data_IF_419083226157
#
_entry.id   IF_419083226157
#
_cell.length_a   1.000
_cell.length_b   1.000
_cell.length_c   1.000
_cell.angle_alpha   90.00
_cell.angle_beta   90.00
_cell.angle_gamma   90.00
#
_symmetry.space_group_name_H-M   'P 1'
#
loop_
_entity.id
_entity.type
_entity.pdbx_description
1 polymer ?
#
# COMPACT_ATOMS: atom_id res chain seq x y z
N UNK A 1 -3.72 24.29 -74.20
CA UNK A 1 -3.05 23.86 -73.28
C UNK A 1 -2.75 23.66 -72.13
N UNK A 2 -3.19 25.30 -71.35
CA UNK A 2 -2.12 25.40 -70.07
C UNK A 2 -3.24 25.26 -68.88
N UNK A 3 -4.82 25.03 -69.21
CA UNK A 3 -5.87 24.77 -67.63
C UNK A 3 -5.56 23.47 -67.14
N UNK A 4 -5.51 22.48 -67.90
CA UNK A 4 -5.18 21.08 -67.38
C UNK A 4 -3.68 20.52 -66.44
N UNK A 5 -3.18 21.95 -66.16
CA UNK A 5 -1.69 21.34 -65.48
C UNK A 5 -2.11 22.08 -64.62
N UNK A 6 -2.90 23.19 -63.85
CA UNK A 6 -3.33 23.17 -62.83
C UNK A 6 -3.80 22.66 -62.32
N UNK A 7 -5.28 22.34 -62.91
CA UNK A 7 -6.63 21.12 -62.33
C UNK A 7 -5.32 19.59 -61.32
N UNK A 8 -4.54 19.30 -62.67
CA UNK A 8 -3.94 18.02 -62.23
C UNK A 8 -2.69 18.32 -60.69
N UNK A 9 -2.22 19.62 -60.46
CA UNK A 9 -1.67 20.28 -59.46
C UNK A 9 -2.83 20.15 -58.00
N UNK A 10 -3.51 20.90 -58.46
CA UNK A 10 -4.75 21.11 -57.37
C UNK A 10 -5.33 19.73 -57.08
N UNK A 11 -5.49 18.71 -57.29
CA UNK A 11 -5.78 17.29 -57.22
C UNK A 11 -5.14 16.87 -56.70
N UNK A 12 -3.51 16.88 -56.82
CA UNK A 12 -2.27 16.40 -56.35
C UNK A 12 -2.33 16.34 -54.98
N UNK A 13 -2.29 18.32 -54.93
CA UNK A 13 -2.02 18.53 -53.07
C UNK A 13 -3.36 18.62 -52.63
N UNK A 14 -4.60 18.41 -53.05
CA UNK A 14 -5.48 17.70 -51.72
C UNK A 14 -5.49 16.16 -51.66
N UNK A 15 -4.75 15.45 -53.17
CA UNK A 15 -4.84 13.80 -52.32
C UNK A 15 -3.74 13.97 -51.36
N UNK A 16 -2.67 14.62 -51.18
CA UNK A 16 -1.37 15.08 -50.15
C UNK A 16 -1.79 15.07 -48.56
N UNK A 17 -2.47 16.21 -49.12
CA UNK A 17 -3.40 17.14 -47.78
C UNK A 17 -4.08 15.84 -47.06
N UNK A 18 -4.93 15.15 -47.91
CA UNK A 18 -5.93 13.51 -47.17
C UNK A 18 -4.76 12.52 -46.33
N UNK A 19 -3.96 12.69 -46.78
CA UNK A 19 -3.16 11.36 -46.48
C UNK A 19 -2.19 11.92 -45.66
N UNK A 20 -2.77 13.15 -44.76
CA UNK A 20 -1.96 13.33 -43.43
C UNK A 20 -3.00 13.28 -42.17
N UNK A 21 -4.30 12.85 -41.86
CA UNK A 21 -5.20 12.64 -41.43
C UNK A 21 -4.07 11.79 -39.95
N UNK A 22 -2.88 12.13 -39.71
CA UNK A 22 -3.04 11.92 -38.16
C UNK A 22 -3.51 11.85 -37.27
N UNK A 23 -4.41 10.54 -36.92
CA UNK A 23 -5.16 10.18 -36.01
C UNK A 23 -4.93 10.56 -34.57
N UNK A 24 -4.86 11.65 -33.89
CA UNK A 24 -4.95 12.22 -32.61
C UNK A 24 -4.84 11.06 -31.73
N UNK A 25 -4.31 10.06 -31.80
CA UNK A 25 -4.37 9.29 -30.34
C UNK A 25 -4.98 9.57 -29.10
N UNK A 26 -6.23 10.35 -28.91
CA UNK A 26 -5.90 10.48 -27.46
C UNK A 26 -5.27 9.80 -26.28
N UNK A 27 -4.47 9.92 -25.75
CA UNK A 27 -3.49 9.49 -24.54
C UNK A 27 -4.85 9.06 -23.59
N UNK A 28 -4.52 7.91 -23.15
CA UNK A 28 -6.08 7.20 -22.34
C UNK A 28 -5.14 7.50 -20.85
N UNK A 29 -5.54 8.32 -20.06
CA UNK A 29 -5.21 9.00 -19.14
C UNK A 29 -5.70 8.11 -17.99
N UNK A 30 -4.85 7.27 -16.93
CA UNK A 30 -5.15 6.89 -15.96
C UNK A 30 -4.68 7.41 -14.72
N UNK A 31 -5.71 8.13 -14.00
CA UNK A 31 -5.59 8.71 -12.99
C UNK A 31 -5.40 7.79 -11.47
N UNK A 32 -4.20 7.56 -11.04
CA UNK A 32 -3.78 7.11 -9.82
C UNK A 32 -3.42 7.48 -8.67
N UNK A 33 -4.10 7.29 -7.63
CA UNK A 33 -4.24 8.16 -6.05
C UNK A 33 -3.55 6.83 -5.30
N UNK A 34 -2.35 7.99 -4.48
CA UNK A 34 -1.44 7.26 -3.70
C UNK A 34 -1.18 8.11 -2.24
N UNK A 35 -1.68 7.53 -1.27
CA UNK A 35 -1.52 8.00 0.47
C UNK A 35 0.63 8.40 0.04
N UNK A 36 1.14 7.50 -0.42
CA UNK A 36 2.74 8.09 0.01
C UNK A 36 2.86 9.14 -0.13
N UNK A 37 4.21 9.81 -0.01
CA UNK A 37 4.71 11.07 0.27
C UNK A 37 5.47 11.00 -1.28
N UNK A 38 5.34 11.79 -2.00
CA UNK A 38 6.05 12.12 -3.47
C UNK A 38 7.74 11.86 -3.24
N UNK A 39 7.98 12.25 -2.32
CA UNK A 39 9.85 12.28 -1.75
C UNK A 39 9.93 10.70 -1.27
N UNK A 40 8.79 10.14 -0.96
CA UNK A 40 9.53 8.71 -0.82
C UNK A 40 9.90 8.05 -1.63
N UNK A 41 10.62 6.39 -0.84
CA UNK A 41 10.79 5.63 -1.95
C UNK A 41 9.49 5.18 -2.83
N UNK A 42 8.81 4.86 -2.50
CA UNK A 42 7.28 4.56 -3.13
C UNK A 42 6.96 5.49 -4.07
N UNK A 43 6.90 6.76 -3.46
CA UNK A 43 6.53 7.88 -4.29
C UNK A 43 7.13 7.72 -5.86
N UNK A 44 8.71 8.05 -5.39
CA UNK A 44 9.70 7.92 -6.51
C UNK A 44 9.59 6.20 -7.06
N UNK A 45 8.97 5.09 -6.54
CA UNK A 45 9.13 4.13 -8.07
C UNK A 45 7.46 4.54 -8.78
N UNK A 46 6.59 4.74 -8.13
CA UNK A 46 5.44 5.39 -8.99
C UNK A 46 5.39 5.95 -9.96
N UNK A 47 6.55 7.04 -9.76
CA UNK A 47 6.58 8.11 -10.95
C UNK A 47 7.46 7.49 -12.30
N UNK A 48 8.93 6.20 -11.77
CA UNK A 48 8.78 5.76 -12.58
C UNK A 48 8.32 4.75 -13.48
N UNK A 49 7.31 4.37 -12.64
CA UNK A 49 5.85 3.64 -13.29
C UNK A 49 5.29 4.27 -14.45
N UNK A 50 5.00 5.43 -14.22
CA UNK A 50 4.67 6.48 -15.26
C UNK A 50 5.48 6.52 -16.54
N UNK A 51 6.86 7.49 -15.95
CA UNK A 51 7.70 7.23 -17.34
C UNK A 51 7.95 6.01 -18.08
N UNK A 52 7.81 4.74 -17.24
CA UNK A 52 7.64 3.75 -17.99
C UNK A 52 6.22 3.47 -18.74
N UNK A 53 5.29 3.88 -18.39
CA UNK A 53 3.83 3.35 -18.89
C UNK A 53 3.87 4.63 -20.38
N UNK A 54 4.48 6.01 -20.22
CA UNK A 54 4.75 6.44 -21.14
C UNK A 54 5.23 6.21 -22.03
N UNK A 55 6.57 5.50 -21.93
CA UNK A 55 7.49 4.80 -23.00
C UNK A 55 7.20 3.99 -23.67
N UNK A 56 6.73 2.44 -22.92
CA UNK A 56 5.83 1.62 -23.73
C UNK A 56 4.99 1.59 -24.40
N UNK A 57 3.92 2.57 -23.97
CA UNK A 57 2.67 2.69 -24.94
C UNK A 57 3.02 4.12 -26.11
N UNK A 58 4.28 4.21 -26.05
CA UNK A 58 4.47 5.56 -27.01
C UNK A 58 3.57 6.80 -26.52
N UNK A 59 3.23 7.03 -25.54
CA UNK A 59 2.49 8.59 -24.96
C UNK A 59 1.00 8.29 -25.56
N UNK A 60 0.22 6.72 -25.59
CA UNK A 60 -0.73 6.06 -26.02
C UNK A 60 -1.61 5.60 -24.46
N UNK A 61 -0.66 5.71 -23.26
CA UNK A 61 -1.28 5.80 -21.97
C UNK A 61 -0.34 6.21 -20.98
N UNK A 62 -0.95 7.39 -20.27
CA UNK A 62 -0.30 8.03 -19.46
C UNK A 62 -1.17 7.75 -18.07
N UNK A 63 0.11 7.74 -16.72
CA UNK A 63 -0.52 7.98 -15.89
C UNK A 63 -0.27 8.92 -14.83
N UNK A 64 -1.06 9.94 -14.24
CA UNK A 64 -1.26 10.66 -13.33
C UNK A 64 -1.53 10.87 -12.28
N UNK A 65 -0.76 10.61 -11.36
CA UNK A 65 -0.14 10.40 -9.77
C UNK A 65 -1.14 11.42 -8.97
N UNK A 66 -1.74 11.11 -8.11
CA UNK A 66 -2.03 12.20 -6.51
C UNK A 66 -1.62 11.32 -5.83
N UNK A 67 -0.58 12.21 -5.45
CA UNK A 67 0.46 12.23 -4.28
C UNK A 67 -0.13 12.44 -2.93
N UNK A 68 0.67 12.54 -1.80
CA UNK A 68 0.52 12.47 -0.62
C UNK A 68 -1.20 12.61 -0.15
N UNK A 69 -1.92 11.36 -0.29
CA UNK A 69 -3.12 11.10 0.18
C UNK A 69 -4.38 12.78 -0.47
N UNK A 70 -3.85 13.33 -1.21
CA UNK A 70 -4.58 14.42 -1.94
C UNK A 70 -6.29 14.15 -2.40
N UNK A 71 -5.70 12.85 -3.30
CA UNK A 71 -7.22 12.02 -3.23
C UNK A 71 -8.27 11.66 -2.60
N UNK A 72 -8.07 11.39 -1.21
CA UNK A 72 -8.91 11.55 0.14
C UNK A 72 -7.76 9.89 0.90
N UNK A 73 -8.76 9.63 1.57
CA UNK A 73 -8.20 8.40 2.41
C UNK A 73 -8.74 6.97 1.41
N UNK A 74 -8.18 6.08 1.66
CA UNK A 74 -8.30 4.51 0.87
C UNK A 74 -10.00 4.20 0.47
N UNK A 75 -10.49 4.28 1.66
CA UNK A 75 -11.84 3.65 1.42
C UNK A 75 -12.66 5.18 0.30
N UNK A 76 -12.40 6.57 0.80
CA UNK A 76 -12.61 7.35 -0.54
C UNK A 76 -12.01 7.00 -2.01
N UNK A 77 -10.77 6.97 -2.22
CA UNK A 77 -10.32 6.56 -3.27
C UNK A 77 -11.13 4.98 -3.54
N UNK A 78 -11.44 4.41 -3.02
CA UNK A 78 -12.01 3.12 -3.85
C UNK A 78 -13.72 3.38 -4.05
N UNK A 79 -13.97 4.24 -3.41
CA UNK A 79 -15.09 5.04 -3.79
C UNK A 79 -15.22 5.72 -5.08
N UNK A 80 -14.00 6.55 -5.24
CA UNK A 80 -13.69 6.80 -6.47
C UNK A 80 -13.72 6.49 -7.68
N UNK A 81 -13.07 5.35 -7.69
CA UNK A 81 -12.96 4.41 -8.83
C UNK A 81 -14.00 3.76 -9.12
N UNK A 82 -14.65 3.28 -8.16
CA UNK A 82 -16.20 2.80 -8.68
C UNK A 82 -16.90 3.77 -8.92
N UNK A 83 -17.01 4.69 -9.42
CA UNK A 83 -17.53 6.27 -9.82
C UNK A 83 -17.03 6.64 -10.93
N UNK A 84 -15.80 5.91 -11.46
CA UNK A 84 -14.41 6.26 -12.55
C UNK A 84 -14.14 7.83 -11.97
N UNK A 85 -14.37 8.90 -11.32
CA UNK A 85 -13.23 9.99 -10.74
C UNK A 85 -11.69 9.57 -11.05
N UNK A 86 -11.31 8.37 -10.26
CA UNK A 86 -10.15 7.61 -10.13
C UNK A 86 -10.24 6.40 -11.02
N UNK A 87 -8.83 5.76 -11.83
CA UNK A 87 -8.39 4.57 -11.98
C UNK A 87 -7.96 3.84 -11.59
N UNK A 88 -7.13 4.52 -10.79
CA UNK A 88 -6.27 3.17 -10.25
C UNK A 88 -5.74 3.98 -8.74
N UNK A 89 -5.64 2.88 -8.05
CA UNK A 89 -4.88 3.32 -6.20
C UNK A 89 -3.91 2.41 -6.22
N UNK A 90 -3.11 2.88 -5.32
CA UNK A 90 -2.53 2.29 -4.58
C UNK A 90 -2.38 1.82 -2.82
N UNK A 91 -3.20 0.93 -2.07
CA UNK A 91 -3.67 0.40 -1.15
C UNK A 91 -2.72 -0.02 -0.24
N UNK A 92 -2.95 0.12 1.01
CA UNK A 92 -2.56 -0.82 2.33
C UNK A 92 -3.50 -1.91 2.34
N UNK A 93 -2.69 -2.61 3.28
CA UNK A 93 -3.86 -3.61 3.74
C UNK A 93 -5.48 -2.89 4.04
N UNK A 94 -5.13 -1.82 5.04
CA UNK A 94 -6.48 -1.24 5.33
C UNK A 94 -7.77 -1.20 4.50
N UNK A 95 -7.20 -0.48 2.70
CA UNK A 95 -8.21 0.04 2.16
C UNK A 95 -8.36 -1.28 1.24
N UNK A 96 -7.39 -2.64 0.90
CA UNK A 96 -7.34 -3.58 0.53
C UNK A 96 -8.53 -4.68 1.08
N UNK A 97 -8.85 -4.67 2.42
CA UNK A 97 -9.89 -5.27 3.52
C UNK A 97 -11.34 -5.18 2.37
N UNK A 98 -11.42 -4.11 1.98
CA UNK A 98 -12.67 -3.58 1.37
C UNK A 98 -13.16 -4.55 0.18
N UNK A 99 -11.82 -5.17 -0.48
CA UNK A 99 -11.63 -5.76 -2.15
C UNK A 99 -11.74 -7.42 -1.44
N UNK A 100 -10.79 -7.86 -0.64
CA UNK A 100 -10.34 -8.72 0.14
C UNK A 100 -9.63 -8.59 1.56
N UNK A 101 -10.87 -9.29 2.22
CA UNK A 101 -10.94 -9.47 3.76
C UNK A 101 -9.77 -10.07 4.30
N UNK A 102 -9.55 -11.32 3.62
CA UNK A 102 -8.49 -12.49 3.89
C UNK A 102 -6.81 -11.62 4.06
N UNK A 103 -6.81 -10.37 3.26
CA UNK A 103 -5.42 -9.70 3.45
C UNK A 103 -5.29 -9.33 5.24
N UNK A 104 -6.31 -9.11 5.94
CA UNK A 104 -6.22 -8.96 7.24
C UNK A 104 -5.20 -9.63 8.34
N UNK A 105 -5.77 -11.01 7.63
CA UNK A 105 -5.16 -12.05 8.10
C UNK A 105 -3.76 -12.24 7.84
N UNK A 106 -3.01 -12.01 7.05
CA UNK A 106 -1.75 -11.86 6.73
C UNK A 106 -0.89 -10.45 7.34
N UNK A 107 -1.90 -9.50 7.88
CA UNK A 107 -1.44 -8.53 8.73
C UNK A 107 -1.43 -8.79 10.29
N UNK A 108 -1.77 -9.64 10.76
CA UNK A 108 -2.30 -9.99 11.86
C UNK A 108 -0.88 -9.46 12.89
N UNK A 109 -1.18 -9.11 14.34
CA UNK A 109 0.31 -8.63 14.51
C UNK A 109 0.54 -10.02 15.17
N UNK A 110 1.97 -10.21 15.16
CA UNK A 110 3.00 -11.71 15.72
C UNK A 110 2.93 -12.73 14.96
N UNK A 111 1.83 -12.89 13.64
CA UNK A 111 1.41 -14.02 13.17
C UNK A 111 2.36 -14.46 12.39
N UNK A 112 2.71 -14.09 11.16
CA UNK A 112 4.22 -14.08 10.69
C UNK A 112 5.19 -13.31 11.18
N UNK A 113 6.08 -14.33 11.44
CA UNK A 113 7.68 -13.63 12.09
C UNK A 113 9.10 -12.93 11.44
N UNK A 114 8.88 -13.92 10.32
CA UNK A 114 10.06 -13.41 9.23
C UNK A 114 9.68 -12.87 7.95
N UNK A 115 10.34 -12.77 7.02
CA UNK A 115 10.15 -12.33 5.61
C UNK A 115 10.00 -13.60 4.93
N UNK A 116 10.86 -14.65 5.18
CA UNK A 116 10.90 -16.02 4.19
C UNK A 116 9.65 -16.62 4.45
N UNK A 117 9.09 -16.61 6.04
CA UNK A 117 7.33 -16.98 6.25
C UNK A 117 5.95 -15.99 5.50
N UNK A 118 6.80 -15.22 5.32
CA UNK A 118 5.95 -13.67 4.65
C UNK A 118 5.79 -14.20 3.04
N UNK A 119 7.10 -14.63 2.61
CA UNK A 119 7.25 -14.90 1.42
C UNK A 119 6.65 -16.04 1.26
N UNK A 120 6.79 -17.37 1.86
CA UNK A 120 6.33 -18.32 1.94
C UNK A 120 4.61 -18.76 2.23
N UNK A 121 3.91 -17.62 2.84
CA UNK A 121 2.93 -17.75 3.06
C UNK A 121 1.94 -17.10 1.94
N UNK A 122 2.61 -15.79 1.43
CA UNK A 122 1.77 -14.94 0.71
C UNK A 122 1.68 -15.77 -0.56
N UNK A 123 2.62 -16.04 -1.48
CA UNK A 123 2.63 -17.10 -2.48
C UNK A 123 2.07 -17.97 -2.59
N UNK A 124 1.23 -18.38 -1.41
CA UNK A 124 0.42 -19.34 -1.45
C UNK A 124 -1.05 -18.46 -1.52
N UNK A 125 -1.28 -17.62 -0.92
CA UNK A 125 -2.57 -17.17 -0.33
C UNK A 125 -2.23 -15.87 -2.10
N UNK A 126 -1.97 -15.39 -2.74
CA UNK A 126 -1.91 -14.24 -3.28
C UNK A 126 -3.17 -14.80 -4.69
N UNK A 127 -3.32 -16.12 -5.13
CA UNK A 127 -4.42 -16.59 -6.33
C UNK A 127 -5.94 -16.45 -5.80
N UNK A 128 -5.91 -16.27 -4.10
CA UNK A 128 -7.08 -15.92 -3.38
C UNK A 128 -7.35 -14.43 -3.50
N UNK A 129 -6.19 -13.59 -3.31
CA UNK A 129 -6.34 -12.64 -2.99
C UNK A 129 -6.82 -11.79 -4.57
N UNK A 130 -6.02 -12.04 -5.69
CA UNK A 130 -6.20 -11.72 -6.65
C UNK A 130 -7.48 -12.02 -7.26
N UNK A 131 -8.51 -13.43 -6.88
CA UNK A 131 -9.94 -13.77 -7.14
C UNK A 131 -10.93 -12.65 -6.72
N UNK A 132 -10.04 -12.28 -4.79
CA UNK A 132 -11.30 -11.54 -3.89
C UNK A 132 -11.28 -10.43 -4.88
N UNK A 133 -10.13 -9.56 -4.68
CA UNK A 133 -10.56 -8.60 -5.81
C UNK A 133 -10.32 -8.57 -6.98
N UNK A 134 -10.77 -9.40 -8.09
CA UNK A 134 -11.25 -9.49 -9.06
C UNK A 134 -13.09 -9.42 -9.23
N UNK A 135 -13.44 -10.62 -8.19
CA UNK A 135 -14.90 -10.44 -8.10
C UNK A 135 -15.56 -9.12 -7.68
N UNK A 136 -14.79 -8.45 -7.02
CA UNK A 136 -14.90 -6.59 -6.70
C UNK A 136 -14.71 -5.89 -8.34
N UNK A 137 -14.29 -6.16 -9.88
CA UNK A 137 -14.08 -5.47 -10.25
C UNK A 137 -13.02 -4.88 -10.44
N UNK A 138 -11.88 -4.76 -9.80
CA UNK A 138 -10.79 -4.61 -9.45
C UNK A 138 -9.13 -5.77 -9.81
N UNK A 139 -8.42 -5.23 -11.08
CA UNK A 139 -7.57 -5.79 -11.04
C UNK A 139 -5.67 -5.82 -10.57
N UNK A 140 -5.48 -6.19 -9.33
CA UNK A 140 -3.58 -6.07 -8.78
C UNK A 140 -3.39 -5.98 -10.34
N UNK A 141 -2.28 -5.28 -10.44
CA UNK A 141 -1.08 -4.76 -11.25
C UNK A 141 0.42 -5.73 -10.79
N UNK A 142 0.08 -5.38 -9.36
CA UNK A 142 1.60 -5.61 -8.33
C UNK A 142 1.19 -5.89 -6.49
N UNK A 143 1.41 -6.67 -6.64
CA UNK A 143 1.67 -6.70 -4.45
C UNK A 143 3.16 -6.60 -4.32
N UNK A 144 2.85 -5.55 -3.44
CA UNK A 144 3.71 -4.99 -2.14
C UNK A 144 4.33 -5.08 -1.08
N UNK A 145 5.35 -6.20 -0.71
CA UNK A 145 6.02 -6.46 0.61
C UNK A 145 6.70 -5.36 1.28
N UNK A 146 6.88 -4.59 1.60
CA UNK A 146 7.67 -3.57 1.47
C UNK A 146 8.31 -3.10 3.15
N UNK A 147 8.02 -4.60 4.07
CA UNK A 147 8.89 -4.87 5.40
C UNK A 147 8.03 -4.49 6.39
N UNK A 148 8.03 -3.96 7.51
CA UNK A 148 7.45 -4.59 8.62
C UNK A 148 7.00 -3.33 9.40
N UNK A 149 5.59 -3.27 10.65
CA UNK A 149 4.83 -2.05 11.04
C UNK A 149 5.76 -2.80 12.56
N UNK A 150 5.86 -1.26 12.77
CA UNK A 150 6.34 -1.37 14.29
C UNK A 150 5.53 -0.38 14.89
N UNK A 151 5.42 -0.21 16.78
CA UNK A 151 4.98 0.66 17.70
C UNK A 151 6.10 1.80 17.69
N UNK A 152 5.09 3.41 17.44
CA UNK A 152 5.86 4.52 17.81
C UNK A 152 5.13 5.16 19.01
N UNK A 153 5.72 5.61 19.60
CA UNK A 153 5.32 6.54 20.95
C UNK A 153 6.24 7.47 21.73
N UNK A 154 4.94 8.02 22.27
CA UNK A 154 6.17 9.40 23.15
C UNK A 154 7.11 9.25 24.26
N UNK A 155 7.02 7.91 24.68
CA UNK A 155 7.95 6.85 25.94
C UNK A 155 8.05 5.85 25.20
N UNK A 156 9.13 5.42 25.76
CA UNK A 156 9.35 4.38 25.57
C UNK A 156 8.59 3.10 26.59
N UNK A 157 8.17 2.05 25.74
CA UNK A 157 7.54 1.25 25.83
C UNK A 157 8.39 -0.52 25.64
N UNK A 158 7.71 -1.37 26.27
CA UNK A 158 8.85 -2.34 26.71
C UNK A 158 8.01 -4.04 26.75
N UNK A 159 6.45 -3.58 27.19
CA UNK A 159 5.30 -4.55 27.34
C UNK A 159 4.36 -4.09 26.90
N UNK A 160 3.42 -5.22 26.47
CA UNK A 160 2.12 -4.99 26.08
C UNK A 160 1.37 -4.03 27.13
N UNK A 161 1.23 -4.24 28.67
CA UNK A 161 1.05 -3.34 29.50
C UNK A 161 1.44 -2.21 29.88
N UNK A 162 2.16 -1.86 29.62
CA UNK A 162 2.93 -0.04 28.89
C UNK A 162 2.36 0.06 27.77
N UNK A 163 2.09 -0.70 26.57
CA UNK A 163 1.33 0.01 25.70
C UNK A 163 -0.04 0.36 26.00
N UNK A 164 -1.14 -0.60 26.44
CA UNK A 164 -1.75 -0.24 27.03
C UNK A 164 -2.25 1.21 27.92
N UNK A 165 -1.13 1.78 28.06
CA UNK A 165 -1.32 3.50 28.78
C UNK A 165 -1.00 4.50 27.95
N UNK A 166 -0.53 4.00 26.64
CA UNK A 166 -0.14 5.02 25.38
C UNK A 166 -1.83 5.13 24.61
N UNK A 167 -1.99 6.78 24.56
CA UNK A 167 -3.70 6.66 23.58
C UNK A 167 -2.85 6.25 22.19
N UNK A 168 -3.36 5.17 21.59
CA UNK A 168 -2.54 4.68 20.43
C UNK A 168 -3.75 5.62 19.49
N UNK A 169 -3.16 5.90 17.70
CA UNK A 169 -3.83 5.72 16.78
C UNK A 169 -4.55 4.63 16.25
N UNK A 170 -5.35 4.55 15.53
CA UNK A 170 -5.53 3.12 15.29
C UNK A 170 -7.43 3.56 13.68
N UNK A 171 -6.68 3.09 12.17
CA UNK A 171 -6.95 3.39 11.42
C UNK A 171 -8.79 3.62 11.56
N UNK A 172 -9.47 5.30 11.55
CA UNK A 172 -10.47 5.47 11.21
C UNK A 172 -11.56 4.53 10.03
N UNK A 173 -10.44 3.78 9.15
CA UNK A 173 -10.96 3.45 8.21
C UNK A 173 -11.34 1.59 8.58
N UNK A 174 -10.66 1.63 9.80
CA UNK A 174 -10.77 0.38 10.32
C UNK A 174 -11.37 -0.09 11.50
N UNK A 175 -13.11 -0.05 11.52
CA UNK A 175 -13.46 -0.01 12.71
C UNK A 175 -13.02 -0.86 13.86
N UNK A 176 -13.64 -2.36 12.83
CA UNK A 176 -13.06 -3.20 13.53
C UNK A 176 -11.84 -3.94 13.98
N UNK A 177 -10.67 -3.30 13.46
CA UNK A 177 -9.51 -3.50 13.97
C UNK A 177 -9.40 -2.70 15.33
N UNK A 178 -10.25 -1.03 15.17
CA UNK A 178 -10.16 -0.28 16.58
C UNK A 178 -10.65 -1.21 17.39
N UNK A 179 -11.79 -1.62 17.58
CA UNK A 179 -12.97 -2.43 18.43
C UNK A 179 -11.40 -3.56 18.93
N UNK A 180 -11.25 -4.33 18.01
CA UNK A 180 -10.28 -5.42 18.75
C UNK A 180 -8.96 -4.70 19.50
N UNK A 181 -8.42 -4.21 19.44
CA UNK A 181 -7.63 -2.88 20.05
C UNK A 181 -8.12 -2.44 21.28
N UNK A 182 -9.71 -2.05 21.86
CA UNK A 182 -10.20 -1.46 22.38
C UNK A 182 -10.77 -3.29 23.55
N UNK A 183 -10.89 -3.94 22.80
CA UNK A 183 -11.43 -5.66 23.47
C UNK A 183 -10.09 -5.95 24.15
N UNK A 184 -9.01 -5.52 23.52
CA UNK A 184 -7.47 -6.45 23.95
C UNK A 184 -7.23 -5.09 25.10
N UNK A 185 -7.82 -3.95 25.55
CA UNK A 185 -7.42 -3.42 26.61
C UNK A 185 -6.61 -2.01 26.21
N UNK A 186 -6.11 -1.85 24.99
CA UNK A 186 -5.46 -0.54 24.40
C UNK A 186 -6.51 0.37 24.32
N UNK A 187 -5.71 1.62 24.61
CA UNK A 187 -6.33 3.15 24.37
C UNK A 187 -5.86 3.44 23.05
N UNK A 188 -7.26 3.00 21.68
CA UNK A 188 -6.89 2.97 20.65
C UNK A 188 -8.22 4.28 20.30
N UNK A 189 -7.95 4.89 19.75
CA UNK A 189 -8.26 6.65 19.33
C UNK A 189 -8.58 6.28 17.72
N UNK A 190 -10.05 6.40 17.02
CA UNK A 190 -9.89 6.56 15.39
C UNK A 190 -9.03 7.90 14.62
N UNK A 191 -8.03 7.65 13.75
CA UNK A 191 -7.24 9.05 13.36
C UNK A 191 -7.03 8.46 11.79
N UNK A 192 -7.43 8.91 10.70
CA UNK A 192 -7.38 8.71 9.80
C UNK A 192 -5.67 9.47 9.55
N UNK A 193 -4.73 8.63 8.13
CA UNK A 193 -3.42 8.85 7.93
C UNK A 193 -3.22 10.25 7.68
N UNK A 194 -4.12 11.27 7.06
CA UNK A 194 -3.95 12.42 6.81
C UNK A 194 -4.56 13.49 8.24
N UNK A 195 -4.69 13.18 9.32
CA UNK A 195 -4.79 13.52 10.49
C UNK A 195 -4.13 13.49 11.76
N UNK A 196 -3.17 12.00 11.18
CA UNK A 196 -2.39 11.27 12.65
C UNK A 196 -1.12 12.48 13.01
N UNK A 197 -0.69 13.18 12.19
CA UNK A 197 0.59 14.17 12.68
C UNK A 197 -0.22 15.71 13.55
N UNK A 198 -1.18 15.87 12.90
CA UNK A 198 -1.69 17.16 13.94
C UNK A 198 -2.58 15.99 14.91
N UNK A 199 -3.10 15.27 15.05
CA UNK A 199 -3.44 14.53 16.41
C UNK A 199 -2.23 13.93 17.35
N UNK A 200 -1.38 13.61 17.21
CA UNK A 200 0.15 13.53 17.22
C UNK A 200 0.25 15.15 18.47
N UNK A 201 0.88 15.78 17.04
CA UNK A 201 1.07 17.14 17.94
C UNK A 201 -0.23 18.06 18.68
N UNK A 202 -1.25 17.57 18.68
CA UNK A 202 -2.49 18.14 19.75
C UNK A 202 -2.40 17.40 21.06
N UNK A 203 -1.59 16.23 21.23
CA UNK A 203 -1.43 15.35 22.18
C UNK A 203 -2.77 14.63 22.18
N UNK A 204 -3.79 14.68 21.25
CA UNK A 204 -5.03 13.25 20.98
C UNK A 204 -4.69 12.11 21.39
N UNK A 205 -3.66 11.68 20.63
CA UNK A 205 -2.61 10.40 20.59
C UNK A 205 -1.03 11.03 20.78
N UNK A 206 -0.55 9.71 21.30
CA UNK A 206 0.72 9.90 21.66
C UNK A 206 1.27 8.35 21.22
N UNK A 207 0.88 7.69 20.54
CA UNK A 207 1.88 6.75 20.18
C UNK A 207 0.59 6.23 18.44
N UNK A 208 1.63 5.42 17.78
CA UNK A 208 1.38 5.06 16.58
C UNK A 208 1.77 3.73 16.18
N UNK A 209 1.19 2.85 15.13
CA UNK A 209 2.43 1.71 14.26
C UNK A 209 2.05 2.09 13.36
N UNK A 210 2.90 2.16 12.27
CA UNK A 210 3.74 2.22 10.84
C UNK A 210 4.73 1.51 10.72
N UNK A 211 5.35 1.48 9.37
CA UNK A 211 6.47 1.09 9.15
C UNK A 211 7.56 2.32 9.08
N UNK A 212 8.94 1.98 9.97
CA UNK A 212 10.18 3.12 9.89
C UNK A 212 9.69 4.31 8.47
N UNK A 213 9.99 3.39 7.12
CA UNK A 213 9.91 4.57 6.19
C UNK A 213 8.28 5.68 6.03
N UNK A 214 7.42 4.97 6.65
CA UNK A 214 6.76 5.66 6.48
C UNK A 214 6.60 6.61 7.72
N UNK A 215 6.76 6.72 9.01
CA UNK A 215 7.06 7.04 10.17
C UNK A 215 7.89 8.45 9.86
N UNK A 216 9.32 7.78 9.02
CA UNK A 216 10.15 9.16 8.76
C UNK A 216 9.68 9.68 7.40
N UNK A 217 9.05 9.58 6.64
CA UNK A 217 8.51 9.84 5.37
C UNK A 217 7.39 11.38 6.14
N UNK A 218 6.44 10.88 6.57
CA UNK A 218 5.47 11.99 6.94
C UNK A 218 6.26 12.37 8.86
N UNK A 219 7.02 12.50 8.91
CA UNK A 219 7.65 13.34 10.35
C UNK A 219 7.22 12.65 11.60
N UNK A 220 6.32 11.82 11.45
CA UNK A 220 5.50 11.57 12.48
C UNK A 220 6.59 11.29 14.17
N UNK A 221 7.36 10.46 13.64
CA UNK A 221 8.38 10.12 14.86
C UNK A 221 8.92 11.38 15.33
N UNK A 222 8.77 12.41 15.37
CA UNK A 222 9.47 13.65 15.93
C UNK A 222 8.49 13.87 17.24
N UNK A 223 6.82 13.12 16.55
CA UNK A 223 6.35 13.53 18.41
C UNK A 223 5.99 12.35 19.00
N UNK A 224 6.61 10.94 18.39
CA UNK A 224 6.55 9.97 19.57
C UNK A 224 7.62 9.51 19.08
N UNK A 225 9.04 9.69 19.59
CA UNK A 225 10.39 9.21 19.36
C UNK A 225 11.01 8.01 19.65
N UNK A 226 10.26 7.15 20.47
CA UNK A 226 10.16 5.91 20.40
C UNK A 226 9.78 4.89 20.34
N UNK A 227 11.21 4.20 19.36
CA UNK A 227 10.58 2.95 18.20
C UNK A 227 10.40 1.65 19.03
N UNK A 228 9.39 0.38 19.25
CA UNK A 228 9.62 -0.91 19.76
C UNK A 228 10.28 -1.30 18.83
N UNK A 229 11.44 -1.68 19.01
CA UNK A 229 11.99 -2.91 17.81
C UNK A 229 11.58 -4.59 17.93
N UNK A 230 10.58 -4.16 17.36
CA UNK A 230 9.62 -5.30 17.35
C UNK A 230 8.75 -5.80 15.89
N UNK A 231 9.02 -6.00 15.08
CA UNK A 231 8.13 -6.44 13.89
C UNK A 231 6.96 -6.72 14.44
N UNK A 232 5.77 -6.18 14.40
CA UNK A 232 4.48 -6.53 14.72
C UNK A 232 3.84 -7.23 13.59
N UNK A 233 4.10 -6.53 12.20
CA UNK A 233 3.22 -7.36 11.42
C UNK A 233 3.82 -6.82 9.86
N UNK A 234 3.63 -7.55 9.25
CA UNK A 234 3.78 -7.18 7.83
C UNK A 234 3.05 -5.93 7.40
N UNK A 235 3.88 -5.24 6.48
CA UNK A 235 3.54 -4.07 5.60
C UNK A 235 2.67 -4.53 4.56
N UNK A 236 1.64 -4.51 4.15
CA UNK A 236 0.89 -5.33 2.54
C UNK A 236 0.68 -4.26 2.17
N UNK A 237 0.67 -4.30 1.21
CA UNK A 237 0.07 -3.71 -0.21
C UNK A 237 -0.09 -3.94 -1.90
N UNK A 238 -0.82 -3.01 -2.59
CA UNK A 238 -1.00 -3.24 -3.72
C UNK A 238 -1.12 -2.25 -4.45
N UNK A 239 -0.97 -2.23 -6.25
CA UNK A 239 -1.02 -1.53 -7.24
C UNK A 239 -2.18 -1.94 -7.97
N UNK A 240 -3.80 -1.02 -7.82
CA UNK A 240 -4.95 -1.76 -8.27
C UNK A 240 -5.64 -1.09 -8.67
N UNK A 241 -6.16 -1.65 -10.54
CA UNK A 241 -6.59 -0.83 -11.35
C UNK A 241 -7.77 -1.06 -11.45
N UNK A 242 -9.34 -0.42 -11.61
CA UNK A 242 -10.48 -0.91 -12.28
C UNK A 242 -10.41 -1.55 -13.49
N UNK A 243 -11.68 -3.06 -13.20
CA UNK A 243 -11.41 -3.42 -14.47
C UNK A 243 -12.43 -2.25 -15.67
N UNK A 244 -12.75 -1.49 -15.67
CA UNK A 244 -13.08 -0.27 -16.63
C UNK A 244 -12.36 0.43 -17.73
N UNK A 245 -11.30 0.80 -16.60
CA UNK A 245 -9.98 1.22 -16.86
C UNK A 245 -8.88 0.53 -18.00
N UNK A 246 -8.92 -0.81 -17.25
CA UNK A 246 -7.85 -1.59 -17.33
C UNK A 246 -8.60 -2.01 -18.90
N UNK A 247 -9.63 -2.22 -18.98
CA UNK A 247 -10.20 -3.18 -20.25
C UNK A 247 -10.34 -1.90 -21.72
N UNK A 248 -9.99 -0.64 -21.28
CA UNK A 248 -9.68 0.56 -22.43
C UNK A 248 -8.20 0.44 -22.56
N UNK A 249 -7.50 -0.19 -21.39
CA UNK A 249 -5.79 -0.52 -22.42
C UNK A 249 -5.56 -1.73 -23.42
N UNK A 250 -5.20 -1.27 -24.69
CA UNK A 250 -4.85 -2.07 -25.53
C UNK A 250 -4.30 -3.69 -25.28
N UNK A 251 -4.78 -4.44 -25.44
CA UNK A 251 -4.35 -5.56 -24.99
C UNK A 251 -2.62 -6.03 -25.26
N UNK A 252 -2.13 -5.27 -26.08
CA UNK A 252 -0.62 -6.19 -26.53
C UNK A 252 0.22 -5.43 -25.51
N UNK A 253 -0.80 -4.19 -25.22
CA UNK A 253 0.26 -3.32 -23.93
C UNK A 253 0.29 -3.91 -22.30
N UNK A 254 -0.81 -4.30 -22.48
CA UNK A 254 -1.32 -4.89 -20.93
C UNK A 254 -0.58 -6.01 -20.00
N UNK A 255 0.56 -6.57 -20.60
CA UNK A 255 1.54 -7.83 -20.54
C UNK A 255 3.06 -6.31 -19.56
N UNK A 256 3.30 -5.56 -20.45
CA UNK A 256 4.51 -4.92 -20.11
C UNK A 256 3.81 -3.94 -19.33
N UNK A 257 3.05 -3.09 -19.60
CA UNK A 257 2.58 -2.30 -18.41
C UNK A 257 2.19 -2.94 -17.08
N UNK A 258 1.77 -4.10 -16.78
CA UNK A 258 2.31 -4.73 -15.66
C UNK A 258 2.95 -4.97 -15.03
N UNK A 259 3.81 -5.85 -16.02
CA UNK A 259 5.50 -6.22 -15.90
C UNK A 259 6.55 -4.98 -15.20
N UNK A 260 5.98 -3.65 -15.90
CA UNK A 260 6.91 -2.28 -15.61
C UNK A 260 6.24 -2.02 -13.75
N UNK A 261 5.04 -2.07 -13.49
CA UNK A 261 4.64 -2.13 -12.18
C UNK A 261 5.28 -2.87 -11.19
N UNK A 262 5.25 -4.55 -11.76
CA UNK A 262 5.65 -5.29 -11.23
C UNK A 262 7.34 -5.50 -10.81
N UNK A 263 8.20 -5.13 -12.01
CA UNK A 263 9.86 -4.65 -11.84
C UNK A 263 10.09 -3.87 -10.67
N UNK A 264 9.22 -2.48 -10.51
CA UNK A 264 9.58 -1.58 -9.91
C UNK A 264 8.75 -1.78 -8.51
N UNK A 265 7.77 -2.28 -7.98
CA UNK A 265 7.66 -2.91 -6.95
C UNK A 265 8.39 -3.67 -6.12
N UNK A 266 8.86 -4.75 -6.91
CA UNK A 266 9.95 -6.18 -6.56
C UNK A 266 11.76 -5.41 -6.42
N UNK A 267 12.13 -4.12 -6.97
CA UNK A 267 13.10 -3.47 -6.60
C UNK A 267 12.60 -2.81 -5.12
N UNK A 268 11.52 -1.97 -5.17
CA UNK A 268 11.33 -1.34 -4.01
C UNK A 268 11.51 -2.57 -2.47
N UNK A 269 10.69 -3.77 -2.58
CA UNK A 269 10.44 -4.98 -2.23
C UNK A 269 11.89 -5.55 -1.68
N UNK A 270 13.03 -5.43 -2.62
CA UNK A 270 13.99 -5.82 -2.54
C UNK A 270 15.32 -5.12 -1.70
N UNK A 271 15.00 -3.67 -2.04
CA UNK A 271 15.58 -2.66 -0.94
C UNK A 271 15.30 -2.08 0.25
N UNK A 272 14.19 -2.78 0.43
CA UNK A 272 13.06 -2.68 1.94
C UNK A 272 13.55 -2.48 2.91
N UNK A 273 14.85 -3.95 3.23
CA UNK A 273 15.51 -3.99 4.53
C UNK A 273 16.49 -2.78 4.63
N UNK A 274 17.07 -2.23 3.51
CA UNK A 274 18.35 -1.17 3.39
C UNK A 274 17.69 0.39 3.75
N UNK A 275 16.54 0.33 3.34
CA UNK A 275 15.29 1.66 3.12
C UNK A 275 15.25 1.05 4.52
N UNK A 276 14.46 0.68 5.24
CA UNK A 276 13.98 0.59 6.65
C UNK A 276 15.63 0.88 7.75
N UNK A 277 16.92 0.56 7.35
CA UNK A 277 17.38 1.14 8.33
C UNK A 277 18.30 1.89 7.78
N UNK A 278 17.91 2.67 6.63
CA UNK A 278 18.53 3.88 6.55
C UNK A 278 17.44 5.03 6.79
N UNK A 279 16.08 4.77 7.05
CA UNK A 279 14.86 5.89 7.79
C UNK A 279 15.28 5.48 8.99
N UNK A 280 15.53 4.37 10.30
CA UNK A 280 16.08 4.34 11.02
C UNK A 280 16.93 5.29 11.81
N UNK A 281 18.39 4.96 10.89
CA UNK A 281 19.38 5.73 10.82
C UNK A 281 19.07 7.29 11.28
N UNK A 282 18.58 7.84 10.10
CA UNK A 282 18.17 8.97 9.72
C UNK A 282 17.14 9.92 10.77
N UNK A 283 16.33 8.68 11.42
CA UNK A 283 15.37 9.51 12.60
C UNK A 283 16.08 8.89 13.71
N UNK A 284 17.20 8.57 14.09
CA UNK A 284 18.12 9.05 15.64
C UNK A 284 18.76 9.96 15.37
N UNK A 285 19.45 10.52 13.84
CA UNK A 285 20.00 11.39 14.25
C UNK A 285 19.06 12.88 14.58
N UNK A 286 17.65 12.53 14.52
CA UNK A 286 16.60 13.42 14.47
C UNK A 286 16.02 12.93 15.91
N UNK A 287 16.50 11.78 17.09
CA UNK A 287 16.59 11.97 18.38
C UNK A 287 15.45 10.82 18.90
N UNK A 288 15.42 9.98 17.36
CA UNK A 288 14.48 8.93 18.00
C UNK A 288 15.38 7.47 18.46
N UNK A 289 14.78 7.00 19.55
CA UNK A 289 15.27 6.38 20.69
C UNK A 289 14.23 4.69 20.02
N UNK A 290 15.30 4.11 19.82
CA UNK A 290 14.75 2.13 19.43
C UNK A 290 15.11 1.68 20.94
N UNK A 291 14.24 1.00 21.32
CA UNK A 291 13.66 -0.56 22.30
C UNK A 291 14.23 -1.12 21.79
N UNK A 292 15.07 -2.23 22.15
CA UNK A 292 15.09 -3.57 21.63
C UNK A 292 14.66 -4.64 23.14
N UNK A 293 14.32 -5.68 22.61
CA UNK A 293 13.15 -6.43 23.71
C UNK A 293 14.40 -7.85 24.17
N UNK A 294 14.59 -8.20 25.11
CA UNK A 294 15.31 -9.61 25.50
C UNK A 294 14.19 -10.51 24.90
N UNK A 295 14.40 -11.96 24.90
CA UNK A 295 13.94 -12.84 24.55
C UNK A 295 12.60 -13.49 25.33
N UNK A 296 12.96 -12.97 26.53
CA UNK A 296 11.81 -13.12 27.56
C UNK A 296 10.69 -11.96 27.37
N UNK A 297 11.17 -10.68 26.76
CA UNK A 297 9.93 -9.87 26.48
C UNK A 297 9.57 -10.17 25.48
N UNK A 298 10.19 -10.70 24.35
CA UNK A 298 9.30 -10.87 23.16
C UNK A 298 8.25 -11.90 23.57
N UNK A 299 8.46 -12.91 24.28
CA UNK A 299 7.79 -14.11 24.69
C UNK A 299 6.34 -13.57 25.25
N UNK A 300 6.68 -12.55 25.70
CA UNK A 300 5.26 -11.48 26.39
C UNK A 300 4.80 -10.91 25.41
N UNK A 301 4.87 -10.50 24.21
CA UNK A 301 4.30 -10.06 23.74
C UNK A 301 3.60 -11.37 22.81
N UNK A 302 4.50 -12.34 22.63
CA UNK A 302 3.59 -13.48 21.86
C UNK A 302 2.79 -13.78 22.88
N UNK A 303 2.35 -14.40 24.05
CA UNK A 303 1.82 -14.74 24.71
C UNK A 303 0.53 -13.49 24.57
N UNK A 304 0.40 -12.42 24.79
CA UNK A 304 -0.22 -12.00 24.69
C UNK A 304 -1.54 -11.68 22.96
N UNK A 305 -0.70 -11.86 22.18
CA UNK A 305 -1.18 -12.43 21.03
C UNK A 305 -2.01 -13.33 21.15
N UNK A 306 -1.48 -14.47 20.89
CA UNK A 306 -1.61 -15.89 21.68
C UNK A 306 -3.49 -15.69 22.34
N UNK A 307 -3.60 -14.68 23.19
CA UNK A 307 -4.42 -14.66 24.11
C UNK A 307 -5.74 -14.05 23.79
N UNK A 308 -5.05 -13.19 22.93
CA UNK A 308 -6.19 -12.48 21.87
C UNK A 308 -7.16 -12.81 20.78
N UNK A 309 -6.75 -14.36 20.14
CA UNK A 309 -6.91 -14.81 18.85
C UNK A 309 -8.52 -15.70 19.43
N UNK A 310 -8.94 -16.08 20.43
CA UNK A 310 -10.45 -16.30 20.69
C UNK A 310 -11.26 -14.83 20.88
N UNK A 311 -10.63 -13.72 20.67
CA UNK A 311 -11.74 -12.27 20.71
C UNK A 311 -11.15 -11.56 19.30
N UNK A 312 -10.61 -12.31 18.57
CA UNK A 312 -10.29 -11.29 17.14
C UNK A 312 -10.10 -12.50 15.64
N UNK A 313 -9.82 -13.64 16.32
CA UNK A 313 -10.38 -14.68 14.66
C UNK A 313 -11.81 -15.21 14.96
N UNK A 314 -12.79 -14.82 13.81
CA UNK A 314 -13.69 -15.07 13.83
C UNK A 314 -14.91 -13.90 14.01
N UNK A 315 -14.12 -12.56 14.08
CA UNK A 315 -14.84 -11.37 14.19
C UNK A 315 -14.19 -10.02 13.72
N UNK A 316 -12.69 -9.75 13.55
CA UNK A 316 -11.79 -9.07 13.06
C UNK A 316 -11.39 -9.78 11.49
N UNK A 317 -10.64 -10.82 11.83
CA UNK A 317 -10.12 -12.22 11.07
C UNK A 317 -11.00 -12.96 10.78
N UNK A 318 -10.39 -13.09 9.22
CA UNK A 318 -11.61 -14.41 8.73
C UNK A 318 -10.98 -15.59 9.42
N UNK A 319 -11.96 -16.45 10.05
CA UNK A 319 -11.75 -17.82 10.61
C UNK A 319 -11.01 -18.38 9.72
N UNK A 320 -11.55 -18.87 8.37
CA UNK A 320 -10.82 -19.80 7.56
C UNK A 320 -9.73 -19.35 6.60
N UNK A 321 -9.45 -18.56 6.56
CA UNK A 321 -8.24 -17.77 5.98
C UNK A 321 -7.28 -17.76 6.72
N UNK A 322 -7.10 -17.51 9.05
CA UNK A 322 -6.60 -17.93 9.43
C UNK A 322 -6.17 -19.42 9.60
N UNK A 323 -6.76 -20.28 9.86
CA UNK A 323 -6.39 -21.57 9.49
C UNK A 323 -5.55 -21.82 7.99
N UNK A 324 -5.93 -20.94 7.34
CA UNK A 324 -5.21 -21.70 5.88
C UNK A 324 -3.59 -20.95 6.21
N UNK A 325 -3.69 -19.84 6.91
CA UNK A 325 -2.19 -19.33 7.01
C UNK A 325 -1.24 -20.07 7.68
N UNK A 326 -2.44 -20.26 9.12
CA UNK A 326 -1.81 -21.14 10.00
C UNK A 326 -1.52 -22.36 9.78
N UNK A 327 -1.64 -23.26 8.57
CA UNK A 327 -1.23 -24.65 7.97
C UNK A 327 -0.37 -24.39 7.03
N UNK A 328 -0.03 -22.80 6.60
CA UNK A 328 1.01 -22.82 5.91
C UNK A 328 2.02 -22.66 6.84
N UNK A 329 1.92 -21.97 8.05
CA UNK A 329 3.18 -21.79 8.60
C UNK A 329 3.71 -22.47 9.42
N UNK A 330 2.71 -23.91 9.60
CA UNK A 330 2.96 -24.85 10.38
C UNK A 330 3.91 -25.79 9.27
N UNK A 331 4.17 -25.70 8.26
CA UNK A 331 4.39 -26.66 7.35
C UNK A 331 5.82 -25.77 6.72
N UNK A 332 5.81 -24.10 6.65
CA UNK A 332 7.03 -23.93 6.57
C UNK A 332 8.06 -23.70 7.98
N UNK A 333 7.95 -24.19 8.94
CA UNK A 333 8.14 -24.14 10.37
C UNK A 333 8.79 -25.50 10.60
N UNK A 334 8.62 -26.66 9.98
CA UNK A 334 8.79 -28.05 10.20
C UNK A 334 10.49 -28.35 9.45
#
# INVERSE_FOLDING_TARGET
MRAGAHVKRLVLILLICAATSVTAVSAQVIRLASGAPESSPWGAALNRVAADWQRISNGRVELQIFHNGIAGDERDVLRKMRIGQVQAGVFTSVGLEELAPEIMVLSMPLLIRSDDELVYVFERMQPSLDSAVSRNRFTVLGWSRPGWIRFFTARSVRTPAELRQIRLSASAENPELLQAFRVMGYQAFPVSQNELLTSLNSGMVDGFYASPIAAAGYQWFARAPHMLDLPVAPFLGAFVVSDRAWARIPNNLKPQLTAAVASHITRLDDAARDLEAEAIRAMRGFGLQTTELTEAERQVWFAEFERSLPTTVGRVFDEQTYRQVQANLAEFRK
#
